data_IF_290805256065
#
_entry.id   IF_290805256065
#
_cell.length_a   1.000
_cell.length_b   1.000
_cell.length_c   1.000
_cell.angle_alpha   90.00
_cell.angle_beta   90.00
_cell.angle_gamma   90.00
#
_symmetry.space_group_name_H-M   'P 1'
#
loop_
_entity.id
_entity.type
_entity.pdbx_description
1 polymer ?
#
# COMPACT_ATOMS: atom_id res chain seq x y z
N UNK A 1 -29.63 -85.60 37.30
CA UNK A 1 -29.92 -86.44 36.23
C UNK A 1 -29.60 -85.38 35.13
N UNK A 2 -28.53 -85.64 34.09
CA UNK A 2 -28.39 -86.71 32.79
C UNK A 2 -28.76 -85.57 31.91
N UNK A 3 -27.98 -85.77 31.25
CA UNK A 3 -26.85 -85.91 29.96
C UNK A 3 -27.25 -85.16 28.84
N UNK A 4 -25.41 -84.98 28.49
CA UNK A 4 -25.02 -85.76 27.37
C UNK A 4 -25.19 -85.25 25.95
N UNK A 5 -24.38 -84.43 25.48
CA UNK A 5 -22.88 -84.60 24.59
C UNK A 5 -23.28 -84.09 23.31
N UNK A 6 -22.71 -83.89 22.53
CA UNK A 6 -21.60 -84.66 21.28
C UNK A 6 -21.06 -83.58 20.98
N UNK A 7 -19.55 -83.59 20.52
CA UNK A 7 -18.62 -82.91 20.19
C UNK A 7 -19.38 -83.18 18.27
N UNK A 8 -18.83 -82.34 17.48
CA UNK A 8 -18.59 -82.70 16.04
C UNK A 8 -17.59 -81.24 15.74
N UNK A 9 -16.13 -82.24 15.77
CA UNK A 9 -15.20 -81.40 15.09
C UNK A 9 -15.13 -81.56 13.59
N UNK A 10 -15.38 -80.62 12.60
CA UNK A 10 -14.69 -80.95 11.10
C UNK A 10 -14.18 -79.56 10.83
N UNK A 11 -12.51 -80.16 10.64
CA UNK A 11 -11.67 -79.44 9.75
C UNK A 11 -12.11 -78.97 8.18
N UNK A 12 -11.78 -78.33 8.00
CA UNK A 12 -11.55 -77.97 6.55
C UNK A 12 -10.53 -76.34 6.31
N UNK A 13 -9.43 -76.77 6.29
CA UNK A 13 -8.72 -76.24 4.75
C UNK A 13 -8.76 -74.72 4.66
N UNK A 14 -7.62 -73.58 4.83
CA UNK A 14 -7.41 -72.52 4.48
C UNK A 14 -7.29 -73.06 2.61
N UNK A 15 -7.93 -72.23 1.85
CA UNK A 15 -7.77 -71.92 0.13
C UNK A 15 -6.98 -70.71 0.46
N UNK A 16 -5.94 -70.43 -0.18
CA UNK A 16 -5.32 -69.35 -0.40
C UNK A 16 -5.68 -68.87 -1.86
N UNK A 17 -6.39 -67.57 -1.33
CA UNK A 17 -6.71 -66.99 -2.89
C UNK A 17 -6.46 -65.79 -2.96
N UNK A 18 -5.08 -65.55 -3.35
CA UNK A 18 -4.51 -64.23 -3.80
C UNK A 18 -5.85 -63.56 -5.06
N UNK A 19 -6.11 -62.90 -4.84
CA UNK A 19 -7.17 -61.65 -5.23
C UNK A 19 -6.91 -60.30 -5.08
N UNK A 20 -5.74 -59.86 -6.44
CA UNK A 20 -5.84 -58.76 -6.52
C UNK A 20 -7.01 -57.89 -6.20
N UNK A 21 -6.78 -57.32 -5.15
CA UNK A 21 -7.96 -56.09 -5.04
C UNK A 21 -7.70 -55.06 -5.77
N UNK A 22 -8.51 -55.14 -6.90
CA UNK A 22 -8.62 -53.72 -7.76
C UNK A 22 -9.84 -53.05 -7.16
N UNK A 23 -9.36 -51.86 -6.55
CA UNK A 23 -10.49 -50.97 -5.92
C UNK A 23 -11.22 -50.69 -6.88
N UNK A 24 -12.31 -51.79 -6.99
CA UNK A 24 -13.32 -51.07 -7.60
C UNK A 24 -14.64 -49.79 -7.08
N UNK A 25 -13.94 -48.61 -6.96
CA UNK A 25 -14.91 -47.69 -6.14
C UNK A 25 -16.32 -47.84 -6.99
N UNK A 26 -16.84 -48.59 -6.40
CA UNK A 26 -18.53 -49.05 -6.70
C UNK A 26 -19.26 -47.38 -6.02
N UNK A 27 -19.39 -46.38 -7.25
CA UNK A 27 -19.97 -45.50 -7.26
C UNK A 27 -21.57 -45.53 -6.73
N UNK A 28 -22.26 -46.06 -5.18
CA UNK A 28 -23.49 -45.89 -4.94
C UNK A 28 -23.70 -44.72 -5.35
N UNK A 29 -25.00 -44.71 -5.69
CA UNK A 29 -26.15 -43.39 -6.21
C UNK A 29 -25.96 -42.65 -5.39
N UNK A 30 -26.11 -42.58 -3.78
CA UNK A 30 -25.84 -42.06 -2.98
C UNK A 30 -24.46 -41.00 -2.91
N UNK A 31 -23.25 -41.91 -2.52
CA UNK A 31 -22.18 -41.33 -3.05
C UNK A 31 -21.98 -40.28 -4.23
N UNK A 32 -22.64 -40.82 -5.40
CA UNK A 32 -22.62 -39.68 -6.52
C UNK A 32 -23.06 -38.43 -6.30
N UNK A 33 -24.23 -38.57 -5.91
CA UNK A 33 -25.41 -37.43 -5.07
C UNK A 33 -24.12 -36.65 -4.01
N UNK A 34 -23.98 -37.49 -3.55
CA UNK A 34 -22.83 -36.80 -2.02
C UNK A 34 -21.95 -35.67 -3.00
N UNK A 35 -21.17 -36.63 -4.02
CA UNK A 35 -19.81 -35.82 -4.25
C UNK A 35 -20.19 -34.62 -4.87
N UNK A 36 -21.39 -34.89 -5.81
CA UNK A 36 -21.57 -33.86 -7.08
C UNK A 36 -22.39 -32.70 -6.11
N UNK A 37 -23.38 -33.07 -4.56
CA UNK A 37 -23.24 -31.65 -3.88
C UNK A 37 -22.08 -31.08 -3.09
N UNK A 38 -20.93 -32.16 -2.71
CA UNK A 38 -19.72 -31.51 -2.08
C UNK A 38 -19.07 -30.67 -3.31
N UNK A 39 -19.26 -31.21 -4.40
CA UNK A 39 -18.18 -30.35 -5.76
C UNK A 39 -19.20 -29.12 -5.52
N UNK A 40 -20.47 -29.10 -6.02
CA UNK A 40 -21.11 -28.01 -6.25
C UNK A 40 -21.25 -26.79 -5.29
N UNK A 41 -21.34 -27.53 -3.39
CA UNK A 41 -20.87 -26.46 -1.79
C UNK A 41 -19.17 -26.04 -2.49
N UNK A 42 -18.60 -26.77 -2.72
CA UNK A 42 -17.24 -26.03 -2.67
C UNK A 42 -17.00 -24.94 -3.68
N UNK A 43 -17.51 -25.30 -5.13
CA UNK A 43 -17.26 -24.34 -6.16
C UNK A 43 -18.28 -22.95 -5.77
N UNK A 44 -19.19 -23.46 -5.35
CA UNK A 44 -20.09 -21.90 -4.80
C UNK A 44 -19.36 -21.54 -3.71
N UNK A 45 -18.89 -22.29 -2.35
CA UNK A 45 -18.01 -21.46 -1.94
C UNK A 45 -16.59 -20.79 -2.31
N UNK A 46 -15.98 -20.83 -2.96
CA UNK A 46 -14.75 -20.70 -3.72
C UNK A 46 -15.14 -19.38 -4.23
N UNK A 47 -16.23 -19.28 -4.93
CA UNK A 47 -16.68 -18.35 -5.69
C UNK A 47 -17.40 -17.02 -4.88
N UNK A 48 -17.72 -17.19 -3.88
CA UNK A 48 -18.04 -16.31 -2.87
C UNK A 48 -16.70 -15.81 -2.26
N UNK A 49 -15.72 -17.02 -1.50
CA UNK A 49 -14.58 -16.68 -0.79
C UNK A 49 -13.93 -16.20 -1.57
N UNK A 50 -13.36 -16.23 -2.57
CA UNK A 50 -12.01 -15.74 -3.23
C UNK A 50 -12.43 -14.20 -3.48
N UNK A 51 -13.57 -13.66 -3.66
CA UNK A 51 -13.56 -12.43 -3.91
C UNK A 51 -13.13 -11.21 -2.41
N UNK A 52 -14.01 -12.15 -1.44
CA UNK A 52 -13.90 -11.36 -0.03
C UNK A 52 -12.42 -11.37 0.36
N UNK A 53 -11.89 -12.82 -0.02
CA UNK A 53 -10.51 -13.03 0.90
C UNK A 53 -9.22 -12.26 -0.29
N UNK A 54 -9.63 -11.71 -1.41
CA UNK A 54 -9.24 -10.79 -2.03
C UNK A 54 -9.26 -9.14 -1.44
N UNK A 55 -9.98 -9.00 -1.68
CA UNK A 55 -10.61 -7.77 -0.30
C UNK A 55 -10.36 -7.42 0.97
N UNK A 56 -10.08 -8.68 1.74
CA UNK A 56 -9.68 -8.35 3.09
C UNK A 56 -8.08 -8.44 2.69
N UNK A 57 -7.57 -8.98 1.76
CA UNK A 57 -6.03 -9.24 1.96
C UNK A 57 -5.45 -8.16 1.20
N UNK A 58 -6.52 -6.97 0.73
CA UNK A 58 -6.09 -6.69 -0.41
C UNK A 58 -4.54 -5.51 -0.23
N UNK A 59 -5.25 -4.72 1.66
CA UNK A 59 -4.07 -3.68 2.07
C UNK A 59 -2.57 -4.71 2.16
N UNK A 60 -2.69 -5.76 2.62
CA UNK A 60 -1.31 -6.16 2.88
C UNK A 60 -0.31 -6.77 1.60
N UNK A 61 -1.34 -7.02 0.22
CA UNK A 61 -0.39 -6.98 -0.86
C UNK A 61 -0.18 -6.26 -1.77
N UNK A 62 -1.15 -4.74 -1.67
CA UNK A 62 -1.13 -4.02 -2.44
C UNK A 62 0.16 -2.85 -1.52
N UNK A 63 0.94 -2.60 -3.13
CA UNK A 63 1.92 -1.90 -3.25
C UNK A 63 1.61 -0.27 -2.28
N UNK A 64 1.94 0.47 -1.41
CA UNK A 64 2.17 1.70 -0.71
C UNK A 64 1.73 2.63 -2.29
N UNK A 65 0.82 3.53 -2.31
CA UNK A 65 0.71 4.47 -3.10
C UNK A 65 1.91 5.75 -2.89
N UNK A 66 2.46 5.85 -4.26
CA UNK A 66 3.28 6.70 -4.28
C UNK A 66 4.90 6.64 -4.40
N UNK A 67 4.76 5.42 -4.88
CA UNK A 67 6.28 4.79 -4.91
C UNK A 67 6.96 5.18 -6.73
N UNK A 68 5.90 6.08 -6.97
CA UNK A 68 6.76 6.68 -8.56
C UNK A 68 6.93 7.99 -8.33
N UNK A 69 8.15 7.96 -9.09
CA UNK A 69 8.80 9.84 -9.22
C UNK A 69 7.89 10.83 -10.21
N UNK A 70 7.73 11.54 -9.51
CA UNK A 70 6.75 13.07 -10.03
C UNK A 70 7.58 13.83 -10.75
N UNK A 71 7.47 14.67 -12.11
CA UNK A 71 8.35 14.67 -13.01
C UNK A 71 7.65 16.49 -12.42
N UNK A 72 8.90 17.52 -11.77
CA UNK A 72 8.96 18.72 -11.21
C UNK A 72 8.99 19.78 -12.68
N UNK A 73 10.17 19.31 -13.44
CA UNK A 73 10.65 20.42 -14.33
C UNK A 73 12.22 20.02 -14.77
N UNK A 74 12.18 20.63 -16.11
CA UNK A 74 13.48 20.28 -16.56
C UNK A 74 14.83 21.57 -15.83
N UNK A 75 16.26 20.77 -15.35
CA UNK A 75 16.96 21.79 -14.32
C UNK A 75 17.28 22.73 -15.17
N UNK A 76 17.10 22.84 -16.17
CA UNK A 76 17.33 24.41 -17.04
C UNK A 76 16.51 25.69 -16.99
N UNK A 77 15.26 25.25 -16.08
CA UNK A 77 13.90 26.06 -15.70
C UNK A 77 14.42 26.95 -14.28
N UNK A 78 15.65 25.50 -13.32
CA UNK A 78 15.90 26.10 -12.04
C UNK A 78 17.48 26.78 -11.73
N UNK A 79 17.81 26.93 -13.00
CA UNK A 79 19.56 27.18 -12.97
C UNK A 79 19.54 28.53 -12.61
N UNK A 80 18.75 29.60 -12.57
CA UNK A 80 19.07 31.31 -12.17
C UNK A 80 18.00 31.46 -11.48
N UNK A 81 17.46 30.60 -10.55
CA UNK A 81 16.49 30.81 -9.84
C UNK A 81 17.06 31.16 -7.92
N UNK A 82 16.64 32.48 -7.80
CA UNK A 82 17.13 33.58 -6.91
C UNK A 82 15.82 32.83 -5.74
N UNK A 83 14.93 32.67 -6.16
CA UNK A 83 13.34 32.61 -5.28
C UNK A 83 12.70 31.64 -5.55
N UNK A 84 12.16 30.94 -4.35
CA UNK A 84 10.94 29.46 -4.26
C UNK A 84 10.47 29.61 -5.43
N UNK A 85 10.72 28.26 -6.50
CA UNK A 85 9.25 28.32 -7.34
C UNK A 85 8.41 27.69 -7.51
N UNK A 86 7.40 27.41 -7.53
CA UNK A 86 6.03 27.06 -7.27
C UNK A 86 6.06 26.16 -8.20
N UNK A 87 5.36 25.03 -8.32
CA UNK A 87 5.38 23.80 -9.00
C UNK A 87 4.04 22.81 -8.67
N UNK A 88 2.99 22.62 -9.36
CA UNK A 88 2.73 21.54 -9.59
C UNK A 88 2.76 20.21 -9.64
N UNK A 89 3.11 19.07 -8.96
CA UNK A 89 3.41 17.71 -9.30
C UNK A 89 1.85 17.08 -8.99
N UNK A 90 2.10 15.90 -10.17
CA UNK A 90 1.12 15.07 -10.03
C UNK A 90 1.69 13.44 -10.07
N UNK A 91 0.64 12.79 -8.70
CA UNK A 91 1.25 11.63 -8.60
C UNK A 91 -0.43 10.68 -8.47
N UNK A 92 0.07 9.08 -8.63
CA UNK A 92 -1.23 8.74 -8.41
C UNK A 92 -1.59 7.97 -7.05
N UNK A 93 -1.73 8.42 -6.22
CA UNK A 93 -2.57 8.05 -5.16
C UNK A 93 -3.61 6.47 -5.31
N UNK A 94 -2.97 5.67 -4.65
CA UNK A 94 -3.92 4.33 -4.39
C UNK A 94 -4.29 4.16 -2.87
N UNK A 95 -6.00 3.99 -3.07
CA UNK A 95 -6.81 4.04 -1.78
C UNK A 95 -8.00 2.73 -2.10
N UNK A 96 -6.80 1.64 -1.41
CA UNK A 96 -7.78 0.66 -1.49
C UNK A 96 -7.45 0.44 -2.86
N UNK A 97 -8.74 -0.04 -3.42
CA UNK A 97 -8.41 -0.58 -5.32
C UNK A 97 -8.92 1.00 -5.77
N UNK A 98 -8.95 1.99 -5.31
CA UNK A 98 -9.00 3.08 -6.09
C UNK A 98 -8.09 3.85 -6.52
N UNK A 99 -7.44 3.99 -7.78
CA UNK A 99 -6.83 4.87 -7.90
C UNK A 99 -7.15 5.95 -8.36
N UNK A 100 -6.54 7.52 -8.04
CA UNK A 100 -6.53 8.89 -8.49
C UNK A 100 -5.72 9.33 -8.57
N UNK A 101 -5.64 10.27 -9.51
CA UNK A 101 -4.54 11.07 -9.69
C UNK A 101 -4.60 12.22 -8.87
N UNK A 102 -3.90 12.46 -8.28
CA UNK A 102 -3.60 13.60 -6.98
C UNK A 102 -2.64 14.61 -7.68
N UNK A 103 -2.87 15.90 -7.08
CA UNK A 103 -1.99 17.10 -7.72
C UNK A 103 -1.50 18.20 -6.49
N UNK A 104 -0.63 18.03 -6.23
CA UNK A 104 -0.37 18.63 -5.10
C UNK A 104 0.43 19.93 -5.19
N UNK A 105 1.06 20.91 -4.66
CA UNK A 105 2.00 21.58 -5.09
C UNK A 105 3.07 21.93 -4.28
N UNK A 106 4.37 21.94 -4.91
CA UNK A 106 5.50 21.81 -3.99
C UNK A 106 6.29 23.45 -4.42
N UNK A 107 7.63 24.17 -3.79
CA UNK A 107 8.43 24.84 -4.03
C UNK A 107 9.48 24.26 -3.90
N UNK A 108 10.36 24.66 -5.56
CA UNK A 108 11.56 24.56 -5.74
C UNK A 108 12.29 25.56 -5.19
N UNK A 109 13.37 25.36 -4.32
CA UNK A 109 14.51 25.90 -4.11
C UNK A 109 15.74 26.04 -3.94
N UNK A 110 16.36 26.80 -3.69
CA UNK A 110 18.19 26.33 -4.16
C UNK A 110 18.48 26.50 -2.37
N UNK A 111 19.14 25.24 -1.70
CA UNK A 111 20.10 25.10 -0.95
C UNK A 111 21.45 26.03 -0.21
N UNK A 112 21.64 26.38 0.82
CA UNK A 112 22.70 27.25 0.90
C UNK A 112 24.30 26.52 0.07
N UNK A 113 23.91 25.04 -0.28
CA UNK A 113 24.84 24.62 -0.63
C UNK A 113 25.24 24.93 -2.20
N UNK A 114 24.14 25.46 -2.60
CA UNK A 114 23.58 25.59 -4.38
C UNK A 114 22.94 23.84 -4.77
N UNK A 115 22.20 23.21 -4.24
CA UNK A 115 21.44 21.96 -4.50
C UNK A 115 20.14 22.58 -4.61
N UNK A 116 19.45 21.45 -5.66
CA UNK A 116 18.17 21.89 -5.40
C UNK A 116 17.11 21.21 -4.43
N UNK A 117 17.01 22.00 -3.62
CA UNK A 117 15.36 20.88 -2.66
C UNK A 117 14.11 21.40 -3.51
N UNK A 118 13.58 20.25 -2.86
CA UNK A 118 12.13 20.33 -3.01
C UNK A 118 11.64 20.57 -1.85
N UNK A 119 10.76 21.21 -1.23
CA UNK A 119 9.54 21.31 0.06
C UNK A 119 8.67 21.32 -0.57
N UNK A 120 7.48 21.13 0.18
CA UNK A 120 6.27 20.34 0.33
C UNK A 120 5.84 21.84 0.47
N UNK A 121 4.28 21.99 -0.18
CA UNK A 121 3.80 23.67 0.43
C UNK A 121 2.33 22.95 1.45
N UNK A 122 2.53 22.16 2.00
CA UNK A 122 1.39 21.82 2.78
C UNK A 122 2.63 21.80 4.38
N UNK A 123 1.64 22.79 4.80
CA UNK A 123 2.02 23.62 6.56
C UNK A 123 2.26 22.11 7.61
N UNK A 124 3.56 21.69 8.10
CA UNK A 124 3.13 20.66 9.37
C UNK A 124 2.60 20.95 10.55
N UNK A 125 1.98 22.24 10.62
CA UNK A 125 0.67 22.31 11.70
C UNK A 125 -0.51 21.09 11.37
N UNK A 126 -0.98 21.41 10.65
CA UNK A 126 -2.59 20.93 10.05
C UNK A 126 -2.73 21.03 8.69
N UNK A 127 -1.73 21.07 7.86
CA UNK A 127 -1.94 20.94 6.36
C UNK A 127 -2.36 21.82 5.28
N UNK A 128 -3.06 23.05 5.73
CA UNK A 128 -3.05 23.93 5.33
C UNK A 128 -1.57 24.60 4.02
N UNK A 129 -2.47 24.80 2.76
CA UNK A 129 -1.02 25.50 2.10
C UNK A 129 -0.41 26.52 2.35
N UNK A 130 0.66 26.34 2.03
CA UNK A 130 1.90 27.92 2.31
C UNK A 130 1.67 28.13 1.24
N UNK A 131 2.81 29.50 1.05
CA UNK A 131 3.12 30.47 -0.01
C UNK A 131 4.01 31.58 0.33
N UNK A 132 4.88 31.73 -1.02
CA UNK A 132 6.01 32.47 -0.46
C UNK A 132 5.84 33.61 -0.86
N UNK A 133 6.17 34.34 0.38
CA UNK A 133 5.82 35.83 0.18
C UNK A 133 6.80 36.73 -0.13
N UNK A 134 7.41 36.89 -1.52
CA UNK A 134 8.45 37.59 -2.14
C UNK A 134 8.96 38.89 -1.54
N UNK A 135 8.14 39.75 -1.34
CA UNK A 135 8.10 41.03 -0.50
C UNK A 135 8.42 40.83 0.64
N UNK A 136 9.04 39.82 1.75
CA UNK A 136 8.80 39.39 2.98
C UNK A 136 10.19 38.68 2.95
N UNK A 137 10.48 38.02 1.82
CA UNK A 137 11.14 36.67 1.45
C UNK A 137 11.60 35.89 2.54
N UNK A 138 9.84 35.26 2.98
CA UNK A 138 9.56 33.92 3.75
C UNK A 138 8.47 33.34 3.33
N UNK A 139 8.12 32.09 3.46
CA UNK A 139 6.91 31.41 3.11
C UNK A 139 5.97 31.74 4.47
N UNK A 140 4.63 31.96 4.46
CA UNK A 140 3.30 31.99 5.15
C UNK A 140 2.08 31.20 4.74
N UNK A 141 1.98 30.52 5.91
CA UNK A 141 0.61 29.77 6.43
C UNK A 141 -0.40 30.64 6.88
N UNK A 142 -1.61 30.93 5.94
CA UNK A 142 -2.64 31.72 6.11
C UNK A 142 -3.44 31.34 7.03
N UNK A 143 -3.66 30.30 7.83
CA UNK A 143 -4.23 29.80 8.26
C UNK A 143 -3.96 29.80 10.01
N UNK A 144 -2.92 30.05 10.25
CA UNK A 144 -2.90 30.55 11.63
C UNK A 144 -1.51 31.23 11.95
N UNK A 145 -0.58 31.84 10.75
CA UNK A 145 0.44 32.54 11.17
C UNK A 145 1.89 31.97 10.69
N UNK A 146 1.68 30.96 10.59
CA UNK A 146 2.94 30.20 10.06
C UNK A 146 4.06 30.79 9.33
N UNK A 147 5.65 30.48 9.57
CA UNK A 147 6.02 31.73 8.87
C UNK A 147 7.45 30.60 8.85
N UNK A 148 8.01 30.47 7.69
CA UNK A 148 9.70 30.20 7.47
C UNK A 148 10.22 30.71 6.31
N UNK A 149 11.96 30.33 6.74
CA UNK A 149 12.65 31.31 5.87
C UNK A 149 12.79 30.59 4.55
N UNK A 150 13.47 31.61 3.51
CA UNK A 150 13.66 30.79 2.03
C UNK A 150 14.05 29.65 1.83
N UNK A 151 14.56 28.65 3.27
CA UNK A 151 15.36 27.30 3.02
C UNK A 151 14.35 26.49 3.83
N UNK A 152 13.00 26.99 4.11
CA UNK A 152 11.99 26.51 4.85
C UNK A 152 12.00 26.18 6.79
N UNK A 153 12.87 27.04 6.81
CA UNK A 153 13.53 26.80 8.58
C UNK A 153 11.96 27.37 8.77
N UNK A 154 11.91 27.07 10.10
CA UNK A 154 10.32 27.66 10.90
C UNK A 154 11.04 28.93 11.56
N UNK A 155 10.67 29.87 11.21
CA UNK A 155 10.97 31.34 12.03
C UNK A 155 9.60 31.50 13.32
N UNK A 156 8.56 31.20 12.98
CA UNK A 156 7.37 31.82 14.13
C UNK A 156 5.96 30.92 13.92
N UNK A 157 5.24 31.50 14.58
CA UNK A 157 3.64 30.56 14.54
C UNK A 157 4.17 29.02 15.26
N UNK A 158 3.00 28.67 15.00
CA UNK A 158 2.23 27.09 15.69
C UNK A 158 2.68 25.90 15.10
N UNK A 159 3.54 25.73 13.79
CA UNK A 159 4.20 24.78 13.33
C UNK A 159 5.44 24.23 14.30
N UNK A 160 5.52 22.97 14.54
CA UNK A 160 6.35 22.49 15.07
C UNK A 160 8.01 22.20 14.76
N UNK A 161 8.07 22.31 13.17
CA UNK A 161 8.41 21.98 12.67
C UNK A 161 9.10 22.86 11.54
N UNK A 162 10.11 22.47 10.61
CA UNK A 162 10.27 23.10 9.21
C UNK A 162 9.58 22.18 8.24
N UNK A 163 9.20 23.06 6.98
CA UNK A 163 8.46 22.36 6.00
C UNK A 163 9.22 21.56 5.28
N UNK A 164 8.15 20.41 5.06
CA UNK A 164 8.44 18.95 4.76
C UNK A 164 9.53 18.94 3.48
N UNK A 165 10.81 18.24 3.39
CA UNK A 165 11.80 17.95 2.69
C UNK A 165 11.61 16.84 1.88
N UNK A 166 10.98 16.63 0.15
CA UNK A 166 10.80 15.95 -0.41
C UNK A 166 11.92 15.34 -0.72
N UNK A 167 12.20 14.15 -0.64
CA UNK A 167 12.73 13.28 -1.70
C UNK A 167 13.15 13.53 -3.18
N UNK A 168 14.69 13.49 -3.72
CA UNK A 168 14.38 14.11 -5.39
C UNK A 168 15.64 13.50 -6.13
N UNK A 169 15.50 13.47 -6.91
CA UNK A 169 16.44 13.25 -7.88
C UNK A 169 16.82 13.68 -9.48
N UNK A 170 17.82 13.72 -10.16
CA UNK A 170 17.47 14.18 -11.63
C UNK A 170 17.42 13.06 -12.30
N UNK A 171 16.75 12.61 -13.62
CA UNK A 171 16.72 11.84 -14.22
C UNK A 171 16.57 12.31 -15.86
N UNK A 172 17.83 12.23 -16.79
CA UNK A 172 17.74 12.98 -18.47
C UNK A 172 17.60 14.77 -18.31
N UNK A 173 18.35 14.99 -17.15
CA UNK A 173 18.15 16.78 -17.45
C UNK A 173 16.91 17.21 -16.58
N UNK A 174 16.02 16.10 -15.92
CA UNK A 174 14.88 16.42 -15.34
C UNK A 174 14.45 16.17 -14.10
N UNK A 175 14.49 17.23 -12.93
CA UNK A 175 14.33 17.10 -11.56
C UNK A 175 12.59 16.47 -11.77
N UNK A 176 12.93 15.62 -11.27
CA UNK A 176 11.79 14.80 -10.07
C UNK A 176 11.80 14.37 -8.94
N UNK A 177 10.32 14.35 -8.19
CA UNK A 177 10.40 14.39 -7.12
C UNK A 177 9.49 12.98 -6.20
N UNK A 178 10.44 12.49 -5.14
CA UNK A 178 8.70 11.63 -4.73
C UNK A 178 7.73 12.09 -3.83
N UNK A 179 6.95 12.19 -3.94
CA UNK A 179 5.71 12.96 -3.12
C UNK A 179 5.23 12.13 -2.07
N UNK A 180 5.71 12.66 -1.06
CA UNK A 180 5.09 11.76 0.19
C UNK A 180 4.23 12.79 1.35
N UNK A 181 2.77 12.49 1.89
CA UNK A 181 2.23 13.01 2.70
C UNK A 181 3.04 12.62 4.63
N UNK A 182 3.07 14.02 4.76
CA UNK A 182 3.42 13.63 7.09
C UNK A 182 2.76 13.84 7.63
N UNK A 183 3.26 13.47 8.80
CA UNK A 183 2.11 13.86 9.74
C UNK A 183 2.33 14.73 10.27
N UNK A 184 0.80 15.45 10.33
CA UNK A 184 0.72 16.66 10.96
C UNK A 184 0.97 16.82 12.44
N UNK A 185 0.94 18.37 12.75
CA UNK A 185 1.78 18.62 14.60
C UNK A 185 2.38 17.71 15.19
N UNK A 186 3.69 17.14 14.78
CA UNK A 186 4.70 16.51 15.19
C UNK A 186 6.23 16.93 14.90
N UNK A 187 6.82 17.12 15.87
CA UNK A 187 8.11 17.59 16.05
C UNK A 187 9.37 17.42 15.15
N UNK A 188 8.87 15.98 14.62
CA UNK A 188 9.89 15.43 13.27
C UNK A 188 8.65 14.77 12.08
N UNK A 189 9.96 14.75 11.18
CA UNK A 189 8.83 14.39 9.74
C UNK A 189 8.74 12.67 9.89
N UNK A 190 7.94 12.76 9.85
CA UNK A 190 7.36 10.88 9.53
C UNK A 190 6.38 10.83 8.32
N UNK A 191 6.60 10.25 7.99
CA UNK A 191 5.78 9.86 6.47
C UNK A 191 4.88 9.30 6.80
N UNK A 192 3.43 9.54 6.47
CA UNK A 192 1.78 8.67 6.58
C UNK A 192 2.36 7.47 5.77
N UNK A 193 2.10 6.03 5.80
CA UNK A 193 2.42 4.91 5.59
C UNK A 193 0.98 4.71 5.06
#
# INVERSE_FOLDING_TARGET
MEQSGSTHQDNANPVDGHGADKNVIVINRRSFFGALLAIGSAGMGAILAIPVLRYVLYPIYSKAAGSEWSHVGALSEFADTKEPVRKTVTFTQRDGWREVVSAQSVYVSRAADGQLEVLSAICPHLGCSVSWQAKQDKFVCPCHGGEFDADGQHISGPPPRAMDRLATQVKGGKLQVHFEYFRSNVPNQETLS
#
